data_IF_536965277043
#
_entry.id   IF_536965277043
#
_cell.length_a   1.000
_cell.length_b   1.000
_cell.length_c   1.000
_cell.angle_alpha   90.00
_cell.angle_beta   90.00
_cell.angle_gamma   90.00
#
_symmetry.space_group_name_H-M   'P 1'
#
loop_
_entity.id
_entity.type
_entity.pdbx_description
1 polymer ?
#
# COMPACT_ATOMS: atom_id res chain seq x y z
N UNK A 1 -16.87 10.87 20.50
CA UNK A 1 -17.67 9.99 19.68
C UNK A 1 -15.89 8.36 19.82
N UNK A 2 -16.42 7.35 20.17
CA UNK A 2 -15.68 6.06 20.16
C UNK A 2 -15.53 5.86 18.48
N UNK A 3 -13.92 5.70 18.48
CA UNK A 3 -13.81 5.53 16.91
C UNK A 3 -13.73 3.82 16.67
N UNK A 4 -14.79 3.05 15.91
CA UNK A 4 -14.49 2.14 15.49
C UNK A 4 -13.78 1.11 14.75
N UNK A 5 -12.99 0.19 14.58
CA UNK A 5 -12.26 -0.27 13.58
C UNK A 5 -12.88 -1.09 12.53
N UNK A 6 -12.78 -0.71 10.91
CA UNK A 6 -13.61 -1.25 10.24
C UNK A 6 -12.73 -2.92 9.76
N UNK A 7 -13.94 -3.50 8.98
CA UNK A 7 -12.67 -4.63 7.90
C UNK A 7 -12.76 -4.39 6.64
N UNK A 8 -12.59 -3.08 6.35
CA UNK A 8 -12.58 -2.52 5.10
C UNK A 8 -11.03 -2.25 4.41
N UNK A 9 -11.11 -2.49 3.59
CA UNK A 9 -9.47 -1.91 3.39
C UNK A 9 -9.52 -0.67 1.63
N UNK A 10 -8.86 0.25 1.62
CA UNK A 10 -8.81 0.72 0.05
C UNK A 10 -7.73 0.64 -0.67
N UNK A 11 -7.82 -0.33 -1.79
CA UNK A 11 -6.46 -0.26 -2.62
C UNK A 11 -6.84 0.03 -4.57
N UNK A 12 -5.14 -0.32 -4.87
CA UNK A 12 -5.32 0.00 -6.46
C UNK A 12 -4.81 -1.06 -6.49
N UNK A 13 -5.32 -1.58 -7.55
CA UNK A 13 -4.77 -3.00 -8.31
C UNK A 13 -4.06 -2.02 -9.69
N UNK A 14 -2.82 -2.84 -9.91
CA UNK A 14 -2.38 -2.65 -11.05
C UNK A 14 -3.07 -3.98 -11.98
N UNK A 15 -3.21 -3.75 -13.51
CA UNK A 15 -3.45 -4.58 -13.85
C UNK A 15 -2.20 -5.60 -15.14
N UNK A 16 -1.65 -6.29 -14.51
CA UNK A 16 -0.55 -6.83 -15.17
C UNK A 16 -0.75 -7.59 -16.73
N UNK A 17 -2.03 -8.08 -16.80
CA UNK A 17 -2.21 -8.61 -18.18
C UNK A 17 -2.47 -7.57 -19.40
N UNK A 18 -2.84 -6.22 -18.99
CA UNK A 18 -2.95 -4.98 -19.95
C UNK A 18 -1.99 -4.56 -19.80
N UNK A 19 -1.14 -4.45 -19.11
CA UNK A 19 -0.16 -3.05 -18.88
C UNK A 19 1.29 -3.55 -18.79
N UNK A 20 2.30 -4.20 -19.51
CA UNK A 20 2.96 -5.08 -19.33
C UNK A 20 3.99 -4.56 -18.50
N UNK A 21 4.59 -3.04 -18.84
CA UNK A 21 5.38 -2.31 -17.37
C UNK A 21 4.89 -3.68 -16.05
N UNK A 22 3.46 -3.20 -15.83
CA UNK A 22 3.37 -3.62 -14.35
C UNK A 22 3.48 -5.51 -14.25
N UNK A 23 4.31 -6.25 -15.33
CA UNK A 23 4.15 -7.58 -14.91
C UNK A 23 5.77 -7.78 -14.61
N UNK A 24 6.26 -6.29 -14.47
CA UNK A 24 7.72 -6.38 -14.14
C UNK A 24 7.27 -6.54 -12.10
N UNK A 25 7.74 -6.59 -11.62
CA UNK A 25 7.73 -6.58 -10.11
C UNK A 25 8.43 -5.69 -9.58
N UNK A 26 9.50 -5.07 -10.36
CA UNK A 26 10.60 -3.91 -10.00
C UNK A 26 9.83 -3.01 -9.90
N UNK A 27 8.84 -2.59 -11.43
CA UNK A 27 8.04 -1.47 -11.28
C UNK A 27 6.99 -1.68 -10.47
N UNK A 28 6.40 -2.62 -9.76
CA UNK A 28 5.39 -2.65 -9.01
C UNK A 28 6.31 -2.34 -7.46
N UNK A 29 7.28 -2.61 -7.44
CA UNK A 29 8.10 -2.23 -6.21
C UNK A 29 8.34 -0.44 -6.47
N UNK A 30 9.15 0.17 -7.15
CA UNK A 30 9.33 0.73 -7.52
C UNK A 30 7.94 2.09 -7.07
N UNK A 31 6.73 1.53 -7.67
CA UNK A 31 5.74 2.16 -7.57
C UNK A 31 5.45 2.18 -5.80
N UNK A 32 5.00 1.15 -4.91
CA UNK A 32 4.35 1.48 -3.65
C UNK A 32 5.47 2.05 -2.87
N UNK A 33 6.88 2.10 -3.12
CA UNK A 33 8.07 2.86 -2.46
C UNK A 33 7.65 4.27 -2.90
N UNK A 34 7.35 5.07 -4.35
CA UNK A 34 7.08 6.15 -4.49
C UNK A 34 5.67 6.86 -4.06
N UNK A 35 5.00 6.19 -3.24
CA UNK A 35 3.74 6.33 -2.23
C UNK A 35 4.15 6.86 -1.06
N UNK A 36 3.16 8.35 -0.41
CA UNK A 36 3.01 8.28 0.55
C UNK A 36 2.01 8.35 1.51
N UNK A 37 1.76 7.12 1.59
CA UNK A 37 0.47 6.27 1.86
C UNK A 37 -0.12 7.21 3.55
N UNK A 38 1.32 7.44 4.28
CA UNK A 38 0.82 7.61 5.20
C UNK A 38 0.19 9.40 4.99
N UNK A 39 0.51 10.47 4.16
CA UNK A 39 0.14 11.17 3.61
C UNK A 39 -1.05 11.16 2.76
N UNK A 40 -1.15 10.14 2.15
CA UNK A 40 -2.90 9.91 1.86
C UNK A 40 -3.54 9.47 2.90
N UNK A 41 -3.50 8.66 4.08
CA UNK A 41 -4.35 8.66 4.98
C UNK A 41 -4.58 9.58 5.59
N UNK A 42 -3.93 11.12 5.67
CA UNK A 42 -4.50 11.90 6.38
C UNK A 42 -4.72 13.15 5.39
N UNK A 43 -4.85 13.01 4.57
CA UNK A 43 -5.33 13.85 3.17
C UNK A 43 -6.91 13.67 2.70
N UNK A 44 -6.42 12.23 2.35
CA UNK A 44 -7.74 11.61 1.58
C UNK A 44 -8.93 11.11 2.16
N UNK A 45 -8.27 10.37 3.89
CA UNK A 45 -9.00 9.73 4.45
C UNK A 45 -9.23 10.66 6.00
N UNK A 46 -9.06 11.39 5.71
CA UNK A 46 -9.51 12.29 7.06
C UNK A 46 -8.63 12.06 8.29
N UNK A 47 -7.24 11.07 8.27
CA UNK A 47 -6.84 10.60 9.28
C UNK A 47 -7.96 8.94 10.58
N UNK A 48 -9.17 9.03 9.23
CA UNK A 48 -9.98 7.81 10.01
C UNK A 48 -9.90 5.97 9.61
N UNK A 49 -8.93 6.12 8.85
CA UNK A 49 -7.85 5.00 8.44
C UNK A 49 -6.37 5.07 8.49
N UNK A 50 -6.23 3.49 9.07
CA UNK A 50 -4.41 3.46 9.18
C UNK A 50 -4.22 3.41 7.81
N UNK A 51 -2.45 3.43 7.99
CA UNK A 51 -2.22 2.59 6.55
C UNK A 51 -2.32 1.41 6.54
N UNK A 52 -3.51 1.18 5.57
CA UNK A 52 -3.38 -0.64 5.04
C UNK A 52 -2.10 -2.09 4.94
N UNK A 53 -1.97 -2.88 5.48
CA UNK A 53 -0.74 -3.46 5.72
C UNK A 53 -0.59 -4.17 4.97
N UNK A 54 -2.26 -5.01 4.34
CA UNK A 54 -2.53 -5.81 3.37
C UNK A 54 -4.06 -6.12 3.31
N UNK A 55 -4.56 -7.04 2.68
CA UNK A 55 -6.02 -7.15 2.43
C UNK A 55 -6.78 -7.82 3.71
N UNK A 56 -5.95 -8.36 4.79
CA UNK A 56 -6.96 -8.83 5.80
C UNK A 56 -6.41 -7.69 7.22
N UNK A 57 -7.61 -7.28 7.47
CA UNK A 57 -7.24 -6.06 9.01
C UNK A 57 -7.54 -6.88 9.96
N UNK A 58 -6.53 -5.69 11.00
CA UNK A 58 -6.35 -6.67 12.58
C UNK A 58 -7.45 -6.94 13.19
N UNK A 59 -8.92 -6.42 12.60
CA UNK A 59 -9.87 -7.17 13.28
C UNK A 59 -10.57 -8.27 13.01
N UNK A 60 -9.74 -9.31 11.85
CA UNK A 60 -9.93 -10.33 11.23
C UNK A 60 -9.08 -11.68 12.36
N UNK A 61 -9.57 -12.56 12.97
CA UNK A 61 -8.38 -13.82 13.18
C UNK A 61 -7.63 -13.96 12.39
N UNK A 62 -7.77 -13.74 11.26
CA UNK A 62 -6.38 -14.10 10.00
C UNK A 62 -5.38 -13.15 10.13
N UNK A 63 -5.40 -11.87 10.74
CA UNK A 63 -4.14 -11.12 10.68
C UNK A 63 -3.22 -11.52 11.01
N UNK A 64 -2.03 -11.49 10.63
CA UNK A 64 -0.75 -11.18 10.93
C UNK A 64 0.06 -10.05 10.55
N UNK A 65 0.90 -9.73 11.99
CA UNK A 65 1.75 -8.44 11.76
C UNK A 65 3.16 -8.72 11.05
N UNK A 66 3.38 -9.97 10.75
CA UNK A 66 4.49 -10.91 9.65
C UNK A 66 4.43 -10.66 8.73
N UNK A 67 4.12 -9.60 8.26
CA UNK A 67 4.66 -9.41 6.56
C UNK A 67 5.12 -8.23 6.25
N UNK A 68 5.54 -8.26 4.50
CA UNK A 68 6.42 -7.09 4.06
C UNK A 68 6.07 -5.89 4.03
N UNK A 69 6.28 -4.50 4.95
CA UNK A 69 6.32 -3.11 5.06
C UNK A 69 6.73 -2.63 4.11
N UNK A 70 6.01 -1.48 3.04
CA UNK A 70 6.65 -0.69 2.12
C UNK A 70 6.43 0.55 3.03
N UNK A 71 8.08 1.59 3.26
CA UNK A 71 8.05 2.62 3.79
C UNK A 71 7.72 3.68 1.93
N UNK A 72 7.51 4.91 2.26
CA UNK A 72 7.89 5.61 1.59
C UNK A 72 9.60 6.25 1.16
N UNK A 73 10.53 5.93 0.07
CA UNK A 73 11.53 5.75 -0.04
C UNK A 73 11.65 6.27 -2.06
N UNK A 74 11.47 7.23 -2.67
CA UNK A 74 11.48 8.11 -3.77
C UNK A 74 13.24 7.61 -4.27
N UNK A 75 13.82 7.10 -3.54
CA UNK A 75 15.22 7.02 -3.71
C UNK A 75 15.05 5.44 -3.89
N UNK A 76 14.49 4.55 -3.65
CA UNK A 76 14.36 3.15 -3.42
C UNK A 76 13.71 2.84 -4.80
N UNK A 77 12.68 3.27 -5.25
CA UNK A 77 11.58 4.01 -6.51
C UNK A 77 12.83 4.18 -7.67
N UNK A 78 13.38 5.32 -7.72
CA UNK A 78 13.99 5.33 -8.71
C UNK A 78 15.20 4.39 -9.09
N UNK A 79 15.91 3.79 -7.83
CA UNK A 79 16.56 2.55 -8.05
C UNK A 79 16.04 1.47 -8.83
N UNK A 80 15.02 1.18 -8.05
CA UNK A 80 13.88 0.28 -8.88
C UNK A 80 13.40 0.31 -10.37
N UNK A 81 13.06 1.16 -10.43
CA UNK A 81 12.70 1.69 -11.43
C UNK A 81 13.70 1.90 -12.64
N UNK A 82 14.95 2.07 -12.47
CA UNK A 82 16.00 1.92 -13.72
C UNK A 82 16.15 0.99 -14.05
N UNK A 83 16.72 0.30 -15.36
CA UNK A 83 17.16 -0.45 -16.28
C UNK A 83 18.39 -0.83 -16.08
#
# INVERSE_FOLDING_TARGET
MARTRGNAYEHVTLNERQFPPFADVRVRRALISALDRARYTQTILDGLAPVADGPIQPVSWAYTDRIARYRFDPGKARAQNRR
#
